data_IF_042717236588
#
_entry.id   IF_042717236588
#
_cell.length_a   1.000
_cell.length_b   1.000
_cell.length_c   1.000
_cell.angle_alpha   90.00
_cell.angle_beta   90.00
_cell.angle_gamma   90.00
#
_symmetry.space_group_name_H-M   'P 1'
#
loop_
_entity.id
_entity.type
_entity.pdbx_description
1 polymer ?
#
# COMPACT_ATOMS: atom_id res chain seq x y z
N UNK A 1 -8.19 -10.98 -17.39
CA UNK A 1 -8.90 -9.87 -16.62
C UNK A 1 -7.49 -8.93 -16.17
N UNK A 2 -7.53 -7.54 -16.06
CA UNK A 2 -6.76 -6.40 -15.50
C UNK A 2 -7.45 -6.17 -14.32
N UNK A 3 -6.05 -5.79 -13.80
CA UNK A 3 -7.12 -5.31 -11.91
C UNK A 3 -5.85 -4.13 -11.50
N UNK A 4 -6.94 -3.21 -11.39
CA UNK A 4 -5.89 -2.10 -10.59
C UNK A 4 -5.87 -2.39 -9.30
N UNK A 5 -4.63 -2.51 -8.39
CA UNK A 5 -4.04 -2.91 -7.16
C UNK A 5 -3.30 -1.41 -6.64
N UNK A 6 -3.99 -0.79 -5.21
CA UNK A 6 -3.16 -0.45 -4.64
C UNK A 6 -2.90 0.02 -3.45
N UNK A 7 -2.99 0.68 -2.48
CA UNK A 7 -2.79 1.12 -0.99
C UNK A 7 -3.63 1.58 -0.35
N UNK A 8 -4.23 1.20 0.52
CA UNK A 8 -5.55 1.77 1.65
C UNK A 8 -5.06 2.79 1.87
N UNK A 9 -3.85 3.60 1.58
CA UNK A 9 -3.67 5.39 1.84
C UNK A 9 -4.02 5.85 0.82
N UNK A 10 -4.20 5.03 -0.47
CA UNK A 10 -4.71 6.05 -1.71
C UNK A 10 -6.18 6.08 -1.86
N UNK A 11 -6.56 5.40 -1.12
CA UNK A 11 -8.15 5.13 -1.01
C UNK A 11 -8.60 5.92 -0.12
N UNK A 12 -8.18 6.08 0.89
CA UNK A 12 -8.49 6.73 1.91
C UNK A 12 -8.10 8.24 2.12
N UNK A 13 -7.39 8.53 0.81
CA UNK A 13 -6.51 9.90 1.19
C UNK A 13 -7.69 11.44 0.75
N UNK A 14 -7.89 12.05 1.61
CA UNK A 14 -9.19 12.95 1.25
C UNK A 14 -8.51 14.10 0.34
N UNK A 15 -7.40 14.32 0.04
CA UNK A 15 -7.07 14.88 -1.37
C UNK A 15 -7.36 14.12 -2.96
N UNK A 16 -8.07 12.82 -2.48
CA UNK A 16 -7.44 12.47 -4.36
C UNK A 16 -9.37 11.39 -4.09
N UNK A 17 -9.78 11.26 -5.04
CA UNK A 17 -10.76 10.44 -5.35
C UNK A 17 -10.86 9.23 -6.31
N UNK A 18 -10.12 8.51 -5.91
CA UNK A 18 -10.17 7.06 -6.71
C UNK A 18 -10.98 6.59 -7.45
N UNK A 19 -12.06 6.30 -6.14
CA UNK A 19 -13.31 5.58 -6.72
C UNK A 19 -14.38 6.64 -7.71
N UNK A 20 -13.81 7.63 -7.50
CA UNK A 20 -14.72 8.76 -8.75
C UNK A 20 -14.03 8.39 -9.52
N UNK A 21 -12.93 8.63 -10.06
CA UNK A 21 -11.60 8.53 -11.55
C UNK A 21 -12.37 7.28 -11.82
N UNK A 22 -12.48 6.07 -11.01
CA UNK A 22 -12.61 4.56 -12.01
C UNK A 22 -14.20 4.79 -12.45
N UNK A 23 -14.59 5.58 -11.44
CA UNK A 23 -16.19 5.72 -12.08
C UNK A 23 -16.30 6.62 -13.41
N UNK A 24 -15.44 7.26 -13.92
CA UNK A 24 -15.13 7.90 -14.82
C UNK A 24 -15.42 7.46 -16.14
N UNK A 25 -15.05 5.56 -16.44
CA UNK A 25 -14.33 4.85 -16.91
C UNK A 25 -15.58 4.15 -17.87
N UNK A 26 -15.67 3.67 -19.22
CA UNK A 26 -17.00 3.28 -20.09
C UNK A 26 -17.35 2.35 -19.36
N UNK A 27 -16.59 1.85 -18.70
CA UNK A 27 -16.83 0.04 -17.99
C UNK A 27 -15.98 0.25 -16.57
N UNK A 28 -16.64 -0.19 -15.69
CA UNK A 28 -16.02 -0.82 -14.37
C UNK A 28 -15.13 -2.04 -14.32
N UNK A 29 -14.16 -0.98 -13.91
CA UNK A 29 -12.55 -1.57 -13.43
C UNK A 29 -12.82 -2.71 -12.44
N UNK A 30 -12.10 -4.20 -12.19
CA UNK A 30 -11.52 -4.52 -11.11
C UNK A 30 -10.79 -3.86 -10.38
N UNK A 31 -10.80 -2.92 -9.15
CA UNK A 31 -9.97 -2.82 -8.07
C UNK A 31 -10.01 -3.50 -7.17
N UNK A 32 -8.72 -3.33 -6.00
CA UNK A 32 -8.46 -3.26 -4.73
C UNK A 32 -7.49 -2.72 -4.39
N UNK A 33 -7.17 -2.88 -3.06
CA UNK A 33 -6.04 -2.01 -2.18
C UNK A 33 -6.08 -3.17 -1.00
N UNK A 34 -4.62 -2.72 -0.85
CA UNK A 34 -4.19 -2.89 0.13
C UNK A 34 -4.11 -2.75 1.85
N UNK A 35 -4.51 -3.48 2.97
CA UNK A 35 -4.50 -2.83 4.05
C UNK A 35 -3.70 -2.96 4.92
N UNK A 36 -2.40 -2.62 4.39
CA UNK A 36 -1.03 -2.78 4.74
C UNK A 36 -0.76 -1.15 6.07
N UNK A 37 -0.22 -1.61 6.75
CA UNK A 37 0.25 -0.51 7.89
C UNK A 37 1.64 -0.63 8.29
N UNK A 38 1.85 0.50 8.24
CA UNK A 38 3.21 0.91 9.15
C UNK A 38 3.06 1.02 10.95
N UNK A 39 1.71 0.96 11.08
CA UNK A 39 1.69 1.29 12.58
C UNK A 39 2.50 0.21 13.57
N UNK A 40 2.56 -1.10 13.19
CA UNK A 40 3.84 -1.74 14.16
C UNK A 40 5.50 -1.67 14.15
N UNK A 41 5.83 -0.76 13.39
CA UNK A 41 7.20 -0.02 12.83
C UNK A 41 7.99 0.26 14.19
N UNK A 42 9.30 -0.22 14.27
CA UNK A 42 9.59 0.30 15.26
C UNK A 42 10.87 1.61 14.46
N UNK A 43 10.86 2.00 13.45
CA UNK A 43 11.37 2.85 12.25
C UNK A 43 10.59 4.48 12.25
N UNK A 44 10.76 5.25 13.53
CA UNK A 44 9.55 6.05 13.49
C UNK A 44 8.88 6.95 11.32
N UNK A 45 10.44 7.14 11.20
CA UNK A 45 9.50 7.85 9.51
C UNK A 45 8.76 6.70 9.10
N UNK A 46 9.05 5.56 9.14
CA UNK A 46 7.71 4.81 8.56
C UNK A 46 6.47 4.83 9.16
N UNK A 47 6.56 5.08 10.10
CA UNK A 47 4.79 5.38 10.79
C UNK A 47 4.09 6.21 9.65
N UNK A 48 4.67 7.50 9.23
CA UNK A 48 4.40 8.76 8.60
C UNK A 48 3.78 7.91 7.07
N UNK A 49 3.97 7.33 6.90
CA UNK A 49 3.35 6.39 5.39
C UNK A 49 1.54 6.50 6.00
N UNK A 50 1.26 6.15 7.24
CA UNK A 50 -0.33 5.81 7.88
C UNK A 50 -0.92 7.44 8.05
N UNK A 51 0.10 8.26 8.27
CA UNK A 51 -0.53 9.89 8.00
C UNK A 51 -0.74 10.59 6.78
N UNK A 52 -0.36 9.91 5.79
CA UNK A 52 -0.60 9.88 4.43
C UNK A 52 1.07 10.33 3.44
N UNK A 53 2.50 10.22 3.85
CA UNK A 53 3.46 10.29 3.29
C UNK A 53 3.35 8.81 2.26
N UNK A 54 3.97 9.59 0.86
CA UNK A 54 4.05 8.78 0.20
C UNK A 54 3.25 8.17 -0.66
N UNK A 55 1.93 7.61 -0.06
CA UNK A 55 1.00 7.01 -0.33
C UNK A 55 0.80 5.84 -1.16
N UNK A 56 2.08 5.65 -1.91
CA UNK A 56 2.10 4.62 -3.32
C UNK A 56 3.17 4.99 -3.85
N UNK A 57 4.02 3.97 -4.79
CA UNK A 57 4.81 4.05 -5.72
C UNK A 57 5.44 2.27 -6.27
N UNK A 58 6.36 2.72 -6.86
CA UNK A 58 7.13 1.44 -6.66
C UNK A 58 6.22 0.06 -7.51
N UNK A 59 4.94 0.25 -8.01
CA UNK A 59 3.76 -1.01 -7.54
C UNK A 59 3.73 -1.68 -6.26
N UNK A 60 4.06 -0.87 -4.92
CA UNK A 60 4.28 -1.35 -3.96
C UNK A 60 2.91 -2.02 -3.65
N UNK A 61 1.75 -1.17 -3.86
CA UNK A 61 0.10 -1.74 -3.55
C UNK A 61 -0.24 -3.10 -4.26
N UNK A 62 0.62 -3.18 -5.85
CA UNK A 62 0.01 -4.44 -5.68
C UNK A 62 1.40 -5.59 -5.79
N UNK A 63 2.84 -5.30 -5.20
CA UNK A 63 3.43 -5.82 -4.67
C UNK A 63 3.16 -6.79 -3.28
N UNK A 64 2.24 -5.57 -2.79
CA UNK A 64 1.40 -6.29 -0.96
C UNK A 64 0.36 -7.19 -1.16
N UNK A 65 -0.75 -6.54 -2.41
CA UNK A 65 -1.39 -8.24 -2.63
C UNK A 65 -0.89 -9.03 -2.19
N UNK A 66 -0.13 -9.30 -3.95
CA UNK A 66 0.60 -10.72 -4.09
C UNK A 66 1.22 -11.10 -2.75
N UNK A 67 1.90 -10.56 -1.52
CA UNK A 67 2.40 -11.35 -0.64
C UNK A 67 0.84 -11.82 -0.04
N UNK A 68 0.24 -10.67 0.06
CA UNK A 68 -0.69 -11.20 1.74
C UNK A 68 -1.28 -12.54 0.09
N UNK A 69 -1.93 -12.88 -0.47
CA UNK A 69 -2.59 -13.73 -0.91
C UNK A 69 -1.73 -15.02 -0.93
N UNK A 70 -0.26 -15.13 -0.93
CA UNK A 70 0.56 -15.93 -0.79
C UNK A 70 0.53 -15.74 0.83
N UNK A 71 0.23 -15.53 1.93
CA UNK A 71 -0.02 -15.92 3.40
C UNK A 71 1.02 -14.95 4.28
N UNK A 72 1.86 -14.00 3.18
CA UNK A 72 2.76 -13.14 3.95
C UNK A 72 2.37 -12.11 5.04
N UNK A 73 2.15 -11.67 6.41
CA UNK A 73 1.76 -10.99 6.94
C UNK A 73 2.60 -9.55 7.17
N UNK A 74 1.59 -9.09 7.91
CA UNK A 74 2.04 -7.41 7.72
C UNK A 74 2.94 -7.19 8.61
N UNK A 75 3.35 -8.04 9.44
CA UNK A 75 4.45 -7.78 10.90
C UNK A 75 5.49 -8.21 9.67
N UNK A 76 5.88 -9.26 9.20
CA UNK A 76 6.98 -9.80 8.18
C UNK A 76 7.36 -9.04 7.57
N UNK A 77 6.16 -8.16 6.49
CA UNK A 77 7.06 -6.97 5.62
C UNK A 77 7.66 -6.16 6.83
N UNK A 78 6.69 -5.81 7.25
CA UNK A 78 7.49 -4.41 8.34
C UNK A 78 8.93 -4.98 8.77
N UNK A 79 8.94 -5.89 9.27
CA UNK A 79 10.37 -6.36 9.99
C UNK A 79 11.60 -6.40 8.51
N UNK A 80 10.88 -7.13 7.77
CA UNK A 80 11.99 -7.41 6.43
C UNK A 80 12.42 -5.70 6.01
N UNK A 81 11.23 -5.05 5.35
CA UNK A 81 11.47 -3.32 5.45
C UNK A 81 12.93 -2.86 6.55
N UNK A 82 12.72 -2.58 7.96
CA UNK A 82 13.36 -2.10 8.96
C UNK A 82 14.87 -3.37 8.98
N UNK A 83 14.58 -4.46 8.47
CA UNK A 83 15.63 -4.78 8.45
C UNK A 83 16.41 -4.32 7.36
N UNK A 84 15.95 -4.25 5.89
CA UNK A 84 16.98 -3.91 4.61
C UNK A 84 17.49 -2.33 5.30
N UNK A 85 16.26 -1.34 5.80
CA UNK A 85 16.63 -0.10 6.50
C UNK A 85 17.68 0.15 6.97
N UNK A 86 18.52 -0.69 8.08
CA UNK A 86 19.39 -0.99 8.69
C UNK A 86 20.63 -1.14 8.10
N UNK A 87 20.32 -2.27 6.96
CA UNK A 87 21.70 -2.52 5.98
C UNK A 87 22.06 -1.49 5.24
N UNK A 88 21.06 -0.70 5.34
CA UNK A 88 21.95 0.91 4.45
C UNK A 88 22.51 1.68 4.77
N UNK A 89 22.31 1.71 6.27
CA UNK A 89 23.38 2.57 7.27
C UNK A 89 24.85 2.26 7.43
#
# INVERSE_FOLDING_TARGET
NITLATTQWVVQDETSDIKKLLSLLSYEPQALYTSFSFASAEIEVLKKYDEGEAKEGVGAGASLGYAHTHGVSNEKIVENIELMMYEMM
#
